data_IF_607809185063
#
_entry.id   IF_607809185063
#
_cell.length_a   1.000
_cell.length_b   1.000
_cell.length_c   1.000
_cell.angle_alpha   90.00
_cell.angle_beta   90.00
_cell.angle_gamma   90.00
#
_symmetry.space_group_name_H-M   'P 1'
#
loop_
_entity.id
_entity.type
_entity.pdbx_description
1 polymer ?
#
# COMPACT_ATOMS: atom_id res chain seq x y z
N UNK A 1 37.63 -20.60 -22.96
CA UNK A 1 38.00 -20.22 -21.55
C UNK A 1 37.82 -18.64 -21.33
N UNK A 2 38.33 -17.71 -22.14
CA UNK A 2 37.76 -16.75 -21.76
C UNK A 2 36.58 -15.57 -21.82
N UNK A 3 35.57 -16.72 -22.46
CA UNK A 3 34.04 -16.88 -21.82
C UNK A 3 33.62 -16.76 -20.56
N UNK A 4 34.23 -18.12 -20.00
CA UNK A 4 33.82 -18.18 -18.84
C UNK A 4 34.87 -17.32 -17.76
N UNK A 5 35.52 -16.75 -18.35
CA UNK A 5 36.39 -15.72 -17.47
C UNK A 5 35.49 -14.49 -17.08
N UNK A 6 34.67 -13.96 -18.26
CA UNK A 6 34.47 -12.97 -18.11
C UNK A 6 32.57 -12.68 -17.99
N UNK A 7 32.11 -14.33 -17.51
CA UNK A 7 30.96 -14.70 -17.02
C UNK A 7 31.21 -14.98 -15.74
N UNK A 8 32.30 -15.41 -14.80
CA UNK A 8 32.79 -15.30 -13.37
C UNK A 8 33.07 -13.72 -13.14
N UNK A 9 33.44 -13.04 -13.71
CA UNK A 9 33.44 -11.32 -13.55
C UNK A 9 32.33 -10.65 -13.40
N UNK A 10 30.95 -10.95 -14.68
CA UNK A 10 29.51 -10.76 -14.42
C UNK A 10 29.11 -10.69 -12.99
N UNK A 11 29.17 -12.16 -12.24
CA UNK A 11 28.49 -12.22 -10.94
C UNK A 11 29.01 -11.71 -10.15
N UNK A 12 30.51 -11.41 -9.97
CA UNK A 12 31.51 -10.87 -8.95
C UNK A 12 30.67 -8.62 -9.34
N UNK A 13 30.94 -8.38 -10.03
CA UNK A 13 30.38 -7.03 -10.30
C UNK A 13 28.56 -7.03 -9.86
N UNK A 14 28.25 -7.84 -9.97
CA UNK A 14 26.25 -8.40 -9.90
C UNK A 14 26.45 -8.00 -8.05
N UNK A 15 27.63 -9.19 -7.59
CA UNK A 15 27.57 -9.17 -6.27
C UNK A 15 27.94 -8.25 -5.67
N UNK A 16 29.02 -7.33 -6.19
CA UNK A 16 29.66 -5.98 -5.79
C UNK A 16 28.77 -4.87 -5.77
N UNK A 17 27.76 -5.04 -7.07
CA UNK A 17 27.08 -3.78 -7.05
C UNK A 17 25.85 -4.12 -5.88
N UNK A 18 25.72 -5.75 -5.50
CA UNK A 18 24.09 -5.41 -4.35
C UNK A 18 25.18 -5.18 -3.17
N UNK A 19 26.66 -5.51 -2.76
CA UNK A 19 27.28 -4.60 -1.78
C UNK A 19 27.35 -3.54 -1.57
N UNK A 20 27.61 -2.79 -2.59
CA UNK A 20 27.59 -1.26 -2.59
C UNK A 20 26.32 -0.70 -2.78
N UNK A 21 25.28 -1.24 -3.55
CA UNK A 21 24.40 -1.29 -3.04
C UNK A 21 23.31 -1.24 -1.81
N UNK A 22 24.05 -1.65 -0.78
CA UNK A 22 24.19 -2.00 0.71
C UNK A 22 24.62 -0.91 1.26
N UNK A 23 25.95 -0.64 1.13
CA UNK A 23 27.00 0.27 2.11
C UNK A 23 26.73 1.60 1.82
N UNK A 24 25.95 2.06 0.33
CA UNK A 24 25.91 2.71 0.35
C UNK A 24 24.17 3.52 0.09
N UNK A 25 23.68 2.67 0.37
CA UNK A 25 22.05 3.36 0.62
C UNK A 25 22.03 4.48 1.40
N UNK A 26 22.41 5.54 0.99
CA UNK A 26 22.13 6.46 1.02
C UNK A 26 20.74 6.59 1.14
N UNK A 27 19.31 6.32 2.41
CA UNK A 27 18.41 6.40 2.38
C UNK A 27 17.89 7.42 1.12
N UNK A 28 16.67 7.50 0.47
CA UNK A 28 16.72 8.22 -0.66
C UNK A 28 15.67 9.41 0.57
N UNK A 29 15.73 10.71 0.27
CA UNK A 29 15.51 11.48 0.69
C UNK A 29 13.85 12.00 -0.02
N UNK A 30 12.91 12.38 0.88
CA UNK A 30 11.32 13.07 0.61
C UNK A 30 11.96 13.91 -0.89
N UNK A 31 12.81 14.40 -1.07
CA UNK A 31 13.16 15.13 -2.02
C UNK A 31 13.61 14.65 -3.48
N UNK A 32 14.45 13.56 -3.18
CA UNK A 32 14.35 12.72 -4.33
C UNK A 32 13.57 11.76 -4.72
N UNK A 33 12.46 11.41 -3.70
CA UNK A 33 11.11 11.21 -4.26
C UNK A 33 10.43 11.61 -4.84
N UNK A 34 10.69 13.36 -4.80
CA UNK A 34 9.70 14.41 -5.18
C UNK A 34 10.25 14.26 -6.69
N UNK A 35 11.49 14.46 -6.80
CA UNK A 35 12.22 14.65 -8.33
C UNK A 35 11.79 13.03 -8.69
N UNK A 36 11.91 12.21 -8.39
CA UNK A 36 11.60 11.01 -9.26
C UNK A 36 10.11 10.75 -9.78
N UNK A 37 9.63 11.43 -8.80
CA UNK A 37 7.86 11.63 -9.38
C UNK A 37 7.34 12.67 -10.37
N UNK A 38 8.32 13.61 -10.07
CA UNK A 38 8.79 14.55 -11.37
C UNK A 38 8.32 14.25 -12.86
N UNK A 39 10.10 13.96 -12.71
CA UNK A 39 10.50 12.71 -13.94
C UNK A 39 9.25 11.83 -14.34
N UNK A 40 8.83 11.04 -14.00
CA UNK A 40 7.87 10.34 -14.11
C UNK A 40 6.13 10.45 -14.41
N UNK A 41 5.85 11.92 -13.77
CA UNK A 41 4.52 12.33 -13.86
C UNK A 41 5.00 13.93 -14.41
N UNK A 42 5.16 14.08 -15.51
CA UNK A 42 5.76 15.26 -16.05
C UNK A 42 4.61 16.47 -16.17
N UNK A 43 3.38 16.40 -15.93
CA UNK A 43 2.27 16.80 -16.18
C UNK A 43 1.75 17.89 -14.82
N UNK A 44 0.88 18.98 -15.18
CA UNK A 44 0.45 20.08 -14.67
C UNK A 44 -0.71 19.11 -13.55
N UNK A 45 -0.78 19.08 -12.30
CA UNK A 45 -1.41 18.48 -11.74
C UNK A 45 -2.55 20.26 -11.02
N UNK A 46 -3.40 19.96 -11.09
CA UNK A 46 -4.59 21.04 -10.62
C UNK A 46 -4.36 21.36 -8.99
N UNK A 47 -4.43 22.12 -8.59
CA UNK A 47 -4.09 23.11 -7.22
C UNK A 47 -4.52 22.11 -6.89
N UNK A 48 -5.94 21.85 -6.03
CA UNK A 48 -7.02 20.95 -5.47
C UNK A 48 -6.58 19.54 -5.23
N UNK A 49 -5.36 19.08 -6.24
CA UNK A 49 -5.02 17.41 -6.25
C UNK A 49 -3.33 17.76 -5.86
N UNK A 50 -3.11 18.93 -5.99
CA UNK A 50 -1.32 18.94 -6.11
C UNK A 50 -1.19 18.37 -4.34
N UNK A 51 -1.70 18.80 -3.06
CA UNK A 51 -1.06 19.02 -2.36
C UNK A 51 -1.66 17.45 -1.76
N UNK A 52 -2.74 17.10 -2.04
CA UNK A 52 -3.01 15.51 -1.38
C UNK A 52 -2.07 14.05 -2.59
N UNK A 53 -1.66 14.87 -3.37
CA UNK A 53 -0.47 14.05 -4.27
C UNK A 53 1.31 14.24 -3.47
N UNK A 54 1.33 15.52 -3.25
CA UNK A 54 2.51 15.39 -2.13
C UNK A 54 2.48 14.52 -0.64
N UNK A 55 1.06 15.01 0.21
CA UNK A 55 0.88 14.32 0.98
C UNK A 55 1.34 12.73 0.64
N UNK A 56 0.92 12.48 -0.11
CA UNK A 56 0.47 10.87 -0.38
C UNK A 56 2.19 10.17 -0.51
N UNK A 57 2.81 11.43 -1.28
CA UNK A 57 4.11 10.86 -1.80
C UNK A 57 4.90 10.83 -0.46
N UNK A 58 4.86 11.97 0.50
CA UNK A 58 5.43 11.75 1.50
C UNK A 58 5.13 10.90 2.48
N UNK A 59 3.67 10.69 2.31
CA UNK A 59 3.51 9.35 3.71
C UNK A 59 3.73 7.57 3.02
N UNK A 60 3.85 7.54 1.48
CA UNK A 60 4.35 6.21 1.16
C UNK A 60 5.96 6.24 1.18
N UNK A 61 6.95 7.66 1.22
CA UNK A 61 8.29 7.41 1.26
C UNK A 61 8.16 7.30 2.90
N UNK A 62 8.02 7.88 3.42
CA UNK A 62 8.07 7.43 5.40
C UNK A 62 8.00 6.04 5.56
N UNK A 63 6.41 5.15 4.93
CA UNK A 63 6.33 3.93 4.84
C UNK A 63 7.37 2.93 4.79
N UNK A 64 8.04 2.96 3.14
CA UNK A 64 8.99 2.78 2.81
C UNK A 64 10.20 2.47 3.54
N UNK A 65 10.53 3.73 4.29
CA UNK A 65 11.80 3.34 5.26
C UNK A 65 11.78 2.51 6.37
N UNK A 66 10.28 2.04 7.04
CA UNK A 66 9.53 1.40 8.21
C UNK A 66 10.01 -0.10 8.01
N UNK A 67 10.71 -0.53 9.27
CA UNK A 67 11.35 -1.79 8.91
C UNK A 67 10.18 -2.76 9.00
N UNK A 68 9.69 -2.62 9.96
CA UNK A 68 8.06 -3.77 10.04
C UNK A 68 7.27 -3.05 9.48
N UNK A 69 7.01 -2.37 8.21
CA UNK A 69 6.24 -1.86 6.80
C UNK A 69 6.32 -3.16 6.24
N UNK A 70 4.33 -4.00 5.92
CA UNK A 70 4.13 -4.25 4.93
C UNK A 70 3.30 -4.14 3.74
N UNK A 71 3.87 -4.37 2.59
CA UNK A 71 2.94 -3.83 1.53
C UNK A 71 1.77 -4.96 1.04
N UNK A 72 0.64 -5.79 2.44
CA UNK A 72 -0.09 -6.68 2.14
C UNK A 72 -1.30 -6.09 1.70
N UNK A 73 -2.60 -6.98 1.05
CA UNK A 73 -3.15 -6.89 0.26
C UNK A 73 -4.27 -5.88 0.97
N UNK A 74 -4.71 -5.88 2.27
CA UNK A 74 -5.09 -4.99 3.65
C UNK A 74 -4.76 -3.29 2.88
N UNK A 75 -3.47 -2.92 2.99
CA UNK A 75 -2.55 -2.14 2.69
C UNK A 75 -2.64 -1.34 0.91
N UNK A 76 -2.62 -2.32 0.23
CA UNK A 76 -3.17 -1.95 -0.98
C UNK A 76 -4.36 -1.78 -1.22
N UNK A 77 -5.30 -2.51 -0.78
CA UNK A 77 -6.94 -1.48 -1.19
C UNK A 77 -7.29 -0.51 -0.51
N UNK A 78 -6.50 -0.40 1.12
CA UNK A 78 -6.58 1.06 1.31
C UNK A 78 -5.98 2.23 0.60
N UNK A 79 -4.87 1.80 -0.02
CA UNK A 79 -3.84 2.49 -0.98
C UNK A 79 -4.78 3.45 -1.93
N UNK A 80 -5.67 1.53 -3.05
CA UNK A 80 -6.39 1.97 -3.67
C UNK A 80 -7.55 2.62 -3.65
N UNK A 81 -8.28 2.49 -2.25
CA UNK A 81 -9.21 2.87 -2.51
C UNK A 81 -9.09 4.72 -1.76
N UNK A 82 -8.39 5.24 -1.20
CA UNK A 82 -7.73 6.22 -0.78
C UNK A 82 -7.51 7.50 -1.95
N UNK A 83 -6.66 6.59 -3.02
CA UNK A 83 -6.83 7.26 -4.32
C UNK A 83 -7.72 7.49 -4.99
N UNK A 84 -8.42 6.80 -5.00
CA UNK A 84 -9.62 6.62 -6.29
C UNK A 84 -10.67 8.08 -5.30
N UNK A 85 -10.80 8.44 -4.16
CA UNK A 85 -11.43 8.93 -3.48
C UNK A 85 -10.95 10.63 -3.90
N UNK A 86 -9.29 10.46 -3.87
CA UNK A 86 -8.51 11.68 -3.98
C UNK A 86 -9.17 12.07 -5.65
N UNK A 87 -8.71 10.78 -6.41
CA UNK A 87 -9.13 11.49 -8.12
C UNK A 87 -10.44 11.30 -8.14
N UNK A 88 -11.30 11.76 -7.93
CA UNK A 88 -12.65 11.81 -8.14
C UNK A 88 -12.92 13.33 -8.80
N UNK A 89 -13.32 13.17 -9.66
CA UNK A 89 -13.31 14.42 -10.81
C UNK A 89 -12.03 14.61 -11.14
N UNK A 90 -10.81 14.33 -11.14
CA UNK A 90 -9.57 14.16 -11.34
C UNK A 90 -9.43 14.49 -12.98
N UNK A 91 -9.00 15.34 -14.09
CA UNK A 91 -9.48 15.78 -15.35
C UNK A 91 -7.57 15.88 -16.01
N UNK A 92 -7.45 15.24 -16.70
CA UNK A 92 -8.04 14.73 -17.84
C UNK A 92 -7.74 13.04 -17.01
N UNK A 93 -9.09 12.03 -17.18
CA UNK A 93 -8.87 11.20 -16.99
C UNK A 93 -8.09 9.46 -17.06
N UNK A 94 -7.22 9.96 -18.68
CA UNK A 94 -6.78 8.89 -18.87
C UNK A 94 -5.10 9.06 -18.31
N UNK A 95 -5.35 10.47 -17.37
CA UNK A 95 -3.81 10.70 -16.60
C UNK A 95 -3.95 10.10 -14.71
N UNK A 96 -5.08 9.72 -14.87
CA UNK A 96 -5.34 9.02 -13.17
C UNK A 96 -4.45 7.73 -13.14
N UNK A 97 -4.35 6.82 -14.07
CA UNK A 97 -3.21 5.59 -13.84
C UNK A 97 -1.78 6.09 -13.99
N UNK A 98 -1.42 6.80 -14.72
CA UNK A 98 0.05 7.36 -14.61
C UNK A 98 0.62 8.01 -13.45
N UNK A 99 -0.53 8.73 -12.79
CA UNK A 99 -0.62 9.61 -11.34
C UNK A 99 -0.08 8.29 -10.16
N UNK A 100 -1.03 7.45 -10.21
CA UNK A 100 -0.99 6.36 -9.30
C UNK A 100 0.16 5.52 -9.11
N UNK A 101 0.57 5.08 -11.00
CA UNK A 101 1.95 4.61 -10.94
C UNK A 101 3.22 5.54 -10.70
N UNK A 102 3.09 6.77 -11.36
CA UNK A 102 4.27 7.92 -10.56
C UNK A 102 4.27 7.69 -8.97
N UNK A 103 3.04 7.85 -8.43
CA UNK A 103 3.27 8.14 -6.62
C UNK A 103 4.28 7.24 -6.15
N UNK A 104 3.66 5.58 -6.69
CA UNK A 104 4.06 4.49 -6.13
C UNK A 104 5.65 4.09 -6.85
N UNK A 105 5.52 3.98 -8.10
CA UNK A 105 7.16 3.98 -7.90
C UNK A 105 8.21 4.84 -7.56
N UNK A 106 8.14 6.11 -7.34
CA UNK A 106 8.71 7.06 -6.83
C UNK A 106 9.31 6.68 -5.15
N UNK A 107 8.49 5.81 -4.62
CA UNK A 107 8.71 4.99 -3.21
C UNK A 107 9.02 3.96 -3.20
N UNK A 108 9.26 3.43 -4.54
CA UNK A 108 9.69 1.94 -4.53
C UNK A 108 8.59 1.02 -4.25
N UNK A 109 7.42 1.31 -4.78
CA UNK A 109 6.03 0.50 -4.45
C UNK A 109 6.09 -0.11 -6.20
N UNK A 110 5.76 -1.25 -6.15
CA UNK A 110 5.11 -1.52 -7.61
C UNK A 110 3.79 -1.55 -7.33
N UNK A 111 2.90 -0.87 -8.60
CA UNK A 111 1.77 -0.53 -8.70
C UNK A 111 0.86 -1.80 -8.86
N UNK A 112 1.35 -2.21 -10.32
CA UNK A 112 0.79 -3.79 -10.74
C UNK A 112 0.41 -4.74 -9.42
N UNK A 113 1.17 -5.11 -8.81
CA UNK A 113 1.13 -6.05 -7.10
C UNK A 113 0.30 -5.52 -6.68
N UNK A 114 0.55 -4.19 -6.17
CA UNK A 114 -0.71 -3.48 -5.31
C UNK A 114 -2.17 -3.36 -6.43
N UNK A 115 -2.10 -3.31 -7.22
CA UNK A 115 -3.43 -3.70 -7.79
C UNK A 115 -3.73 -4.75 -7.79
N UNK A 116 -3.04 -5.89 -8.41
CA UNK A 116 -3.24 -7.20 -8.45
C UNK A 116 -3.97 -7.76 -6.80
N UNK A 117 -2.63 -7.55 -5.51
CA UNK A 117 -3.13 -7.69 -4.41
C UNK A 117 -4.86 -7.01 -4.00
N UNK A 118 -4.96 -5.82 -4.53
CA UNK A 118 -6.42 -5.51 -3.78
C UNK A 118 -7.40 -5.86 -5.14
N UNK A 119 -7.33 -6.36 -5.79
CA UNK A 119 -8.15 -6.61 -6.91
C UNK A 119 -8.58 -8.33 -6.11
N UNK A 120 -7.91 -9.16 -5.81
CA UNK A 120 -7.93 -10.45 -5.21
C UNK A 120 -8.80 -10.00 -4.16
N UNK A 121 -7.80 -9.28 -3.23
CA UNK A 121 -8.69 -9.36 -1.80
C UNK A 121 -10.26 -8.95 -1.95
N UNK A 122 -10.27 -7.75 -2.80
CA UNK A 122 -12.38 -7.47 -2.84
C UNK A 122 -12.86 -8.47 -4.11
N UNK A 123 -12.28 -9.69 -4.48
CA UNK A 123 -12.91 -10.76 -4.89
C UNK A 123 -13.00 -11.45 -4.32
N UNK A 124 -12.40 -11.87 -3.25
CA UNK A 124 -12.37 -13.18 -2.33
C UNK A 124 -13.56 -12.66 -0.90
N UNK A 125 -13.40 -10.86 -0.72
CA UNK A 125 -14.51 -10.62 0.32
C UNK A 125 -15.69 -11.07 0.01
N UNK A 126 -16.32 -10.83 -1.51
CA UNK A 126 -17.81 -11.33 -1.82
C UNK A 126 -17.97 -12.87 -1.56
N UNK A 127 -16.94 -13.28 -1.23
CA UNK A 127 -16.92 -14.94 -1.02
C UNK A 127 -16.38 -15.46 0.44
N UNK A 128 -16.15 -14.86 1.07
CA UNK A 128 -15.90 -14.82 2.53
C UNK A 128 -16.78 -15.18 3.44
N UNK A 129 -17.04 -16.05 3.97
CA UNK A 129 -17.82 -16.48 4.87
C UNK A 129 -16.92 -15.88 6.63
N UNK A 130 -17.47 -15.94 7.81
CA UNK A 130 -16.54 -15.30 8.87
C UNK A 130 -15.36 -16.08 9.23
N UNK A 131 -15.06 -17.60 9.16
CA UNK A 131 -14.25 -18.31 9.58
C UNK A 131 -13.23 -18.10 8.02
N UNK A 132 -13.12 -18.10 7.09
CA UNK A 132 -12.57 -18.06 6.45
C UNK A 132 -11.76 -16.38 6.36
N UNK A 133 -12.28 -15.44 6.58
CA UNK A 133 -11.66 -14.24 6.83
C UNK A 133 -10.86 -14.30 7.75
N UNK A 134 -11.12 -14.76 9.10
CA UNK A 134 -10.28 -15.23 10.34
C UNK A 134 -8.79 -15.77 9.16
N UNK A 135 -9.40 -16.81 8.71
CA UNK A 135 -7.93 -17.65 8.73
C UNK A 135 -7.39 -16.32 7.33
N UNK A 136 -8.23 -16.13 6.41
CA UNK A 136 -7.13 -15.03 5.69
C UNK A 136 -6.64 -14.21 6.04
N UNK A 137 -7.37 -13.17 7.86
CA UNK A 137 -6.31 -12.50 8.07
C UNK A 137 -5.36 -12.95 8.91
N UNK A 138 -5.41 -13.88 9.37
CA UNK A 138 -3.76 -14.70 10.24
C UNK A 138 -3.05 -14.85 9.14
N UNK A 139 -2.88 -15.15 7.73
CA UNK A 139 -2.33 -15.76 6.74
C UNK A 139 -1.35 -14.54 6.50
N UNK A 140 -2.35 -13.43 6.33
CA UNK A 140 -1.93 -12.00 6.29
C UNK A 140 -0.54 -11.24 7.50
N UNK A 141 -0.97 -11.79 8.42
CA UNK A 141 -0.17 -11.28 9.40
C UNK A 141 1.19 -12.18 9.12
N UNK A 142 2.52 -11.49 8.82
CA UNK A 142 3.24 -12.11 8.07
C UNK A 142 3.56 -12.43 10.37
N UNK A 143 4.12 -13.70 10.10
CA UNK A 143 4.44 -14.59 11.37
C UNK A 143 5.90 -14.24 11.63
N UNK A 144 6.57 -13.68 10.70
CA UNK A 144 8.08 -13.28 10.77
C UNK A 144 8.29 -11.87 11.58
N UNK A 145 6.69 -11.03 12.05
CA UNK A 145 7.16 -9.68 12.69
C UNK A 145 5.90 -9.93 13.64
N UNK A 146 7.12 -9.53 15.29
CA UNK A 146 5.98 -9.34 15.69
C UNK A 146 4.95 -8.43 16.02
N UNK A 147 5.10 -7.10 15.04
CA UNK A 147 3.90 -6.12 15.15
C UNK A 147 3.80 -5.79 13.65
N UNK A 148 2.56 -5.59 12.73
CA UNK A 148 2.76 -4.77 11.51
C UNK A 148 2.79 -3.55 12.06
N UNK A 149 3.32 -3.00 11.13
CA UNK A 149 3.34 -0.94 11.30
C UNK A 149 1.83 -0.75 11.09
N UNK A 150 1.27 0.16 11.75
CA UNK A 150 0.12 0.64 11.33
C UNK A 150 -0.07 1.80 10.35
N UNK A 151 -0.93 2.16 9.70
CA UNK A 151 -0.88 3.27 8.59
C UNK A 151 -2.08 3.93 8.64
N UNK A 152 -2.99 5.08 8.74
CA UNK A 152 -3.96 5.16 8.08
C UNK A 152 -4.90 4.71 6.83
N UNK A 153 -3.94 4.56 6.11
CA UNK A 153 -3.80 3.67 4.68
C UNK A 153 -4.53 2.33 4.92
N UNK A 154 -3.92 1.04 5.91
CA UNK A 154 -4.43 0.49 6.74
C UNK A 154 -5.65 0.63 7.27
N UNK A 155 -5.77 0.99 7.66
CA UNK A 155 -7.38 1.46 7.99
C UNK A 155 -8.39 1.48 6.99
N UNK A 156 -8.01 2.70 6.00
CA UNK A 156 -8.88 2.63 4.98
C UNK A 156 -9.21 0.89 4.19
N UNK A 157 -8.11 0.40 4.49
CA UNK A 157 -8.29 -1.52 3.57
C UNK A 157 -9.31 -1.96 4.53
N UNK A 158 -9.24 -1.86 5.99
CA UNK A 158 -9.58 -2.86 6.81
C UNK A 158 -11.20 -2.45 6.97
N UNK A 159 -11.68 -1.18 6.35
CA UNK A 159 -13.06 -0.37 6.06
C UNK A 159 -13.39 -0.65 5.06
N UNK A 160 -12.82 -0.61 3.89
CA UNK A 160 -13.30 -1.16 2.33
C UNK A 160 -13.51 -2.83 2.30
N UNK A 161 -12.10 -3.37 2.97
CA UNK A 161 -12.55 -4.94 3.03
C UNK A 161 -13.93 -5.24 3.71
N UNK A 162 -14.46 -4.89 4.82
CA UNK A 162 -15.80 -4.99 5.49
C UNK A 162 -16.72 -4.62 4.85
N UNK A 163 -16.47 -3.30 4.23
CA UNK A 163 -17.92 -2.78 3.51
C UNK A 163 -18.06 -3.67 2.13
N UNK A 164 -17.42 -4.75 1.89
CA UNK A 164 -17.55 -5.58 0.89
C UNK A 164 -17.75 -7.22 1.01
N UNK A 165 -17.58 -7.33 2.56
CA UNK A 165 -18.03 -8.51 2.94
C UNK A 165 -19.43 -8.85 2.91
N UNK A 166 -20.05 -10.16 1.41
CA UNK A 166 -21.33 -9.92 1.70
C UNK A 166 -22.33 -10.77 2.69
N UNK A 167 -21.76 -11.29 4.01
CA UNK A 167 -22.46 -11.74 4.88
C UNK A 167 -23.19 -10.20 5.78
N UNK A 168 -22.30 -9.16 5.68
CA UNK A 168 -22.31 -7.88 6.30
C UNK A 168 -23.33 -7.05 5.30
N UNK A 169 -23.87 -7.51 4.13
CA UNK A 169 -24.47 -6.09 3.10
C UNK A 169 -25.61 -5.58 3.76
N UNK A 170 -26.61 -6.56 4.72
CA UNK A 170 -27.63 -6.26 5.10
C UNK A 170 -27.75 -5.33 6.49
N UNK A 171 -26.27 -5.76 7.34
CA UNK A 171 -26.06 -5.54 8.43
C UNK A 171 -26.49 -4.21 9.34
N UNK A 172 -26.75 -3.78 10.62
CA UNK A 172 -26.50 -2.52 10.89
C UNK A 172 -25.02 -2.15 11.08
N UNK A 173 -24.81 -0.61 11.35
CA UNK A 173 -23.29 -0.26 11.37
C UNK A 173 -22.50 -0.69 12.85
N UNK A 174 -23.53 -1.26 13.62
CA UNK A 174 -23.26 -1.82 15.04
C UNK A 174 -22.24 -3.25 14.60
N UNK A 175 -23.32 -3.68 13.74
CA UNK A 175 -22.15 -5.27 13.53
C UNK A 175 -20.98 -5.05 12.39
N UNK A 176 -20.94 -3.72 11.67
CA UNK A 176 -19.81 -3.30 10.68
C UNK A 176 -18.88 -3.23 12.04
N UNK A 177 -18.87 -2.39 12.64
CA UNK A 177 -18.13 -2.09 13.54
C UNK A 177 -16.97 -2.59 14.43
N UNK A 178 -17.99 -3.60 14.98
CA UNK A 178 -17.92 -5.25 15.73
C UNK A 178 -16.56 -5.97 14.32
N UNK A 179 -17.11 -6.41 13.22
CA UNK A 179 -16.06 -6.92 12.28
C UNK A 179 -14.83 -6.05 12.12
N UNK A 180 -14.78 -4.71 12.10
CA UNK A 180 -13.74 -4.09 12.32
C UNK A 180 -12.57 -3.99 13.44
N UNK A 181 -13.42 -4.04 14.19
CA UNK A 181 -12.90 -4.04 15.60
C UNK A 181 -11.87 -5.85 16.26
N UNK A 182 -12.96 -7.08 15.34
CA UNK A 182 -12.27 -8.14 15.28
C UNK A 182 -11.10 -7.90 14.67
N UNK A 183 -11.04 -7.72 13.33
CA UNK A 183 -9.80 -8.07 12.34
C UNK A 183 -8.66 -6.90 12.66
N UNK A 184 -9.07 -6.00 13.41
CA UNK A 184 -8.15 -4.83 14.02
C UNK A 184 -7.59 -5.63 15.31
N UNK A 185 -7.71 -6.57 16.33
CA UNK A 185 -7.65 -6.96 17.14
C UNK A 185 -6.70 -8.21 16.53
N UNK A 186 -7.31 -9.06 15.07
CA UNK A 186 -6.31 -10.45 14.80
C UNK A 186 -4.71 -9.50 14.20
N UNK A 187 -5.57 -8.43 13.64
CA UNK A 187 -3.86 -7.48 12.85
C UNK A 187 -3.21 -7.03 13.81
N UNK A 188 -3.29 -7.17 15.19
CA UNK A 188 -2.65 -6.42 16.53
C UNK A 188 -2.85 -4.63 16.15
N UNK A 189 -4.09 -4.04 15.89
CA UNK A 189 -4.09 -2.77 15.35
C UNK A 189 -5.43 -2.05 16.73
N UNK A 190 -5.02 -1.31 17.31
CA UNK A 190 -5.58 -0.37 18.08
C UNK A 190 -6.57 0.19 17.35
N UNK A 191 -7.99 -0.49 17.73
CA UNK A 191 -9.08 -0.34 17.56
C UNK A 191 -10.01 1.23 17.21
N UNK A 192 -9.68 1.75 18.94
CA UNK A 192 -9.49 3.26 19.01
C UNK A 192 -8.91 4.13 17.97
N UNK A 193 -7.81 3.85 17.45
CA UNK A 193 -6.88 4.65 16.20
C UNK A 193 -7.58 4.30 14.88
N UNK A 194 -7.84 3.06 14.74
CA UNK A 194 -8.69 2.89 13.20
C UNK A 194 -9.84 3.65 13.38
N UNK A 195 -10.31 3.35 14.23
CA UNK A 195 -12.01 4.20 13.97
C UNK A 195 -12.12 5.74 13.74
N UNK A 196 -10.95 6.23 14.32
CA UNK A 196 -10.87 7.42 14.48
C UNK A 196 -10.01 8.08 13.09
N UNK A 197 -9.43 7.12 12.68
CA UNK A 197 -8.91 7.07 11.07
C UNK A 197 -9.51 6.63 10.53
N UNK A 198 -10.97 6.13 10.25
CA UNK A 198 -11.97 5.52 9.25
C UNK A 198 -13.05 6.88 9.70
N UNK A 199 -13.43 7.63 10.90
CA UNK A 199 -13.95 8.46 10.75
C UNK A 199 -13.92 9.56 9.90
N UNK A 200 -12.75 10.37 9.55
CA UNK A 200 -12.35 11.04 8.66
C UNK A 200 -12.52 11.10 7.48
N UNK A 201 -13.04 9.67 6.73
CA UNK A 201 -13.02 9.14 5.31
C UNK A 201 -14.86 9.10 5.12
N UNK A 202 -15.42 9.13 6.47
CA UNK A 202 -17.17 8.79 6.71
C UNK A 202 -17.29 10.76 6.25
#
# INVERSE_FOLDING_TARGET
SVFMILAKSRGKLRSLKNYLGLALSVRATISDSKSDFHKEFPYVIPPIYRKLADELIVELHLLSHQKNFDNNAIFATGLKELFTIFTNGYKPSDHINKLFNAICNCNGFNPSELNTLSEQLLIKANSFRKEDLESFVHHIKDESKDKSYYSRINAIGVYKLVSELHYLKDNKEEDINKEISEICNLLGYQYSRVEKDISIYK
#
